data_IF_613006238186
#
_entry.id   IF_613006238186
#
_cell.length_a   1.000
_cell.length_b   1.000
_cell.length_c   1.000
_cell.angle_alpha   90.00
_cell.angle_beta   90.00
_cell.angle_gamma   90.00
#
_symmetry.space_group_name_H-M   'P 1'
#
loop_
_entity.id
_entity.type
_entity.pdbx_description
1 polymer ?
#
# COMPACT_ATOMS: atom_id res chain seq x y z
N UNK A 1 -0.02 -25.37 -21.29
CA UNK A 1 -0.79 -24.92 -19.91
C UNK A 1 0.12 -23.99 -19.14
N UNK A 2 -0.92 -22.99 -19.00
CA UNK A 2 -0.22 -21.87 -18.52
C UNK A 2 0.00 -21.77 -16.84
N UNK A 3 0.77 -21.35 -16.10
CA UNK A 3 0.75 -21.58 -14.49
C UNK A 3 -0.48 -20.87 -14.32
N UNK A 4 -0.86 -21.17 -12.76
CA UNK A 4 -1.55 -19.98 -12.20
C UNK A 4 -0.77 -18.81 -11.66
N UNK A 5 -1.41 -18.07 -11.20
CA UNK A 5 -0.73 -16.74 -10.64
C UNK A 5 0.15 -17.22 -9.21
N UNK A 6 -0.94 -17.90 -8.55
CA UNK A 6 -0.03 -18.52 -7.19
C UNK A 6 0.77 -18.98 -7.15
N UNK A 7 1.22 -19.95 -8.54
CA UNK A 7 2.31 -21.16 -8.92
C UNK A 7 3.42 -20.27 -9.64
N UNK A 8 3.49 -18.83 -9.85
CA UNK A 8 4.28 -18.04 -10.61
C UNK A 8 4.79 -17.05 -9.23
N UNK A 9 3.87 -17.05 -8.72
CA UNK A 9 4.22 -16.19 -7.26
C UNK A 9 5.18 -17.04 -6.20
N UNK A 10 4.70 -18.19 -6.00
CA UNK A 10 5.62 -19.34 -5.25
C UNK A 10 7.11 -19.28 -5.85
N UNK A 11 6.69 -19.26 -7.21
CA UNK A 11 8.29 -19.42 -7.84
C UNK A 11 8.93 -18.14 -8.17
N UNK A 12 8.57 -17.48 -7.28
CA UNK A 12 9.22 -15.85 -7.10
C UNK A 12 9.39 -15.03 -8.72
N UNK A 13 8.48 -15.28 -9.65
CA UNK A 13 8.43 -15.11 -11.01
C UNK A 13 7.45 -13.41 -10.93
N UNK A 14 7.83 -12.71 -11.19
CA UNK A 14 7.17 -11.26 -11.09
C UNK A 14 6.07 -11.33 -12.74
N UNK A 15 4.60 -11.38 -11.58
CA UNK A 15 3.57 -11.41 -12.37
C UNK A 15 3.09 -9.65 -12.67
N UNK A 16 2.51 -9.09 -14.15
CA UNK A 16 2.31 -7.72 -13.90
C UNK A 16 1.13 -7.97 -14.91
N UNK A 17 0.11 -7.36 -14.33
CA UNK A 17 -1.57 -6.47 -15.07
C UNK A 17 -0.80 -5.68 -16.21
N UNK A 18 -1.50 -6.41 -17.45
CA UNK A 18 -1.22 -6.18 -18.82
C UNK A 18 -1.63 -4.21 -18.49
N UNK A 19 -0.87 -3.73 -19.84
CA UNK A 19 -1.52 -2.47 -19.81
C UNK A 19 -2.68 -1.64 -19.92
N UNK A 20 -3.06 -2.27 -20.84
CA UNK A 20 -4.64 -2.16 -20.89
C UNK A 20 -5.69 -2.64 -20.13
N UNK A 21 -5.15 -3.46 -19.35
CA UNK A 21 -5.95 -3.47 -17.28
C UNK A 21 -6.04 -1.95 -17.17
N UNK A 22 -4.64 -1.59 -16.89
CA UNK A 22 -4.39 0.01 -16.68
C UNK A 22 -5.22 1.14 -16.92
N UNK A 23 -5.91 0.59 -17.67
CA UNK A 23 -6.52 1.23 -18.45
C UNK A 23 -8.12 1.74 -18.43
N UNK A 24 -8.66 0.80 -17.16
CA UNK A 24 -10.10 0.43 -16.92
C UNK A 24 -10.48 1.71 -16.49
N UNK A 25 -11.40 2.28 -16.44
CA UNK A 25 -12.35 3.13 -15.23
C UNK A 25 -13.47 2.32 -14.77
N UNK A 26 -13.62 1.76 -13.87
CA UNK A 26 -13.88 1.02 -12.35
C UNK A 26 -14.43 1.49 -11.19
N UNK A 27 -15.76 2.06 -11.44
CA UNK A 27 -16.27 2.25 -10.20
C UNK A 27 -16.73 1.29 -9.37
N UNK A 28 -16.77 1.75 -7.94
CA UNK A 28 -17.77 0.78 -7.33
C UNK A 28 -19.32 0.98 -7.39
N UNK A 29 -19.54 0.87 -8.28
CA UNK A 29 -21.25 1.11 -8.66
C UNK A 29 -21.51 0.95 -9.34
N UNK A 30 -22.91 0.44 -10.28
CA UNK A 30 -23.83 0.17 -11.38
C UNK A 30 -23.40 -1.25 -11.89
N UNK A 31 -24.09 -1.86 -12.72
CA UNK A 31 -23.77 -3.19 -13.29
C UNK A 31 -22.85 -3.22 -14.40
N UNK A 32 -22.37 -4.73 -14.17
CA UNK A 32 -21.79 -5.22 -15.15
C UNK A 32 -22.40 -5.52 -17.09
N UNK A 33 -22.03 -5.39 -17.95
CA UNK A 33 -20.46 -4.87 -18.36
C UNK A 33 -20.85 -2.67 -18.29
N UNK A 34 -22.03 -2.63 -17.97
CA UNK A 34 -22.36 -0.95 -18.57
C UNK A 34 -21.33 0.14 -17.28
N UNK A 35 -21.18 0.01 -15.73
CA UNK A 35 -20.57 0.62 -15.33
C UNK A 35 -19.31 1.00 -15.47
N UNK A 36 -18.45 -0.06 -16.62
CA UNK A 36 -16.55 0.12 -17.08
C UNK A 36 -17.05 1.01 -18.02
N UNK A 37 -15.57 1.57 -18.06
CA UNK A 37 -15.47 2.44 -19.25
C UNK A 37 -13.81 1.99 -19.20
N UNK A 38 -13.26 2.23 -20.50
CA UNK A 38 -11.77 1.71 -20.69
C UNK A 38 -11.49 3.66 -21.16
N UNK A 39 -10.02 3.90 -20.76
CA UNK A 39 -9.51 5.27 -20.84
C UNK A 39 -8.58 4.97 -22.24
N UNK A 40 -7.93 6.43 -22.75
CA UNK A 40 -7.23 6.06 -24.13
C UNK A 40 -5.84 5.94 -24.02
N UNK A 41 -5.79 6.10 -22.35
CA UNK A 41 -3.81 5.69 -21.97
C UNK A 41 -4.24 5.97 -20.18
N UNK A 42 -3.41 5.02 -19.52
CA UNK A 42 -3.61 4.96 -18.07
C UNK A 42 -3.88 6.42 -17.86
N UNK A 43 -2.70 7.39 -18.11
CA UNK A 43 -2.96 8.70 -17.82
C UNK A 43 -4.22 10.03 -18.54
N UNK A 44 -4.76 9.07 -19.13
CA UNK A 44 -6.16 9.50 -19.91
C UNK A 44 -7.79 10.00 -19.01
N UNK A 45 -7.41 10.06 -17.84
CA UNK A 45 -8.90 10.15 -16.51
C UNK A 45 -9.43 12.07 -16.99
N UNK A 46 -9.13 12.89 -17.56
CA UNK A 46 -9.59 14.01 -18.33
C UNK A 46 -9.97 13.83 -19.86
N UNK A 47 -9.95 12.64 -20.31
CA UNK A 47 -10.48 12.72 -21.56
C UNK A 47 -11.51 11.36 -22.17
N UNK A 48 -11.97 11.61 -23.08
CA UNK A 48 -13.35 11.30 -23.64
C UNK A 48 -13.11 9.50 -23.28
N UNK A 49 -13.74 8.31 -22.13
CA UNK A 49 -13.79 7.39 -21.79
C UNK A 49 -14.64 6.71 -23.39
N UNK A 50 -14.13 5.06 -23.71
CA UNK A 50 -14.86 4.32 -24.31
C UNK A 50 -15.20 3.65 -23.49
N UNK A 51 -16.92 2.92 -23.41
CA UNK A 51 -17.59 2.27 -23.14
C UNK A 51 -16.46 0.65 -22.90
N UNK A 52 -16.37 -0.02 -21.92
CA UNK A 52 -16.52 -1.47 -22.08
C UNK A 52 -17.00 -2.30 -23.08
N UNK A 53 -18.81 -2.19 -23.25
CA UNK A 53 -19.58 -3.08 -23.84
C UNK A 53 -19.80 -1.23 -25.17
N UNK A 54 -20.16 -1.52 -25.87
CA UNK A 54 -20.99 -0.47 -26.52
C UNK A 54 -22.29 -0.52 -26.34
N UNK A 55 -23.29 -0.06 -27.09
CA UNK A 55 -25.10 0.45 -27.22
C UNK A 55 -25.46 -0.64 -28.21
N UNK A 56 -24.53 -1.30 -28.74
CA UNK A 56 -25.00 -2.39 -30.05
C UNK A 56 -24.38 -3.69 -29.94
N UNK A 57 -23.75 -3.90 -29.16
CA UNK A 57 -23.36 -4.89 -27.70
C UNK A 57 -21.97 -5.55 -28.51
N UNK A 58 -21.25 -4.79 -29.20
CA UNK A 58 -19.92 -5.06 -29.00
C UNK A 58 -19.18 -4.77 -28.28
N UNK A 59 -18.23 -5.47 -27.97
CA UNK A 59 -17.16 -5.24 -26.57
C UNK A 59 -15.66 -4.01 -27.02
N UNK A 60 -15.43 -3.69 -25.99
CA UNK A 60 -13.69 -3.01 -26.62
C UNK A 60 -12.87 -4.09 -26.84
N UNK A 61 -11.80 -4.04 -27.46
CA UNK A 61 -10.44 -4.83 -27.83
C UNK A 61 -10.07 -5.34 -26.37
N UNK A 62 -10.19 -4.68 -25.45
CA UNK A 62 -8.99 -4.67 -24.30
C UNK A 62 -9.78 -5.85 -23.72
N UNK A 63 -10.92 -6.54 -23.81
CA UNK A 63 -11.69 -7.61 -23.21
C UNK A 63 -11.13 -9.02 -23.16
N UNK A 64 -10.35 -9.35 -24.50
CA UNK A 64 -9.81 -10.17 -25.18
C UNK A 64 -7.91 -10.18 -24.90
N UNK A 65 -7.78 -9.48 -24.31
CA UNK A 65 -6.19 -9.16 -23.60
C UNK A 65 -6.11 -9.95 -22.77
N UNK A 66 -5.04 -10.72 -22.87
CA UNK A 66 -4.40 -11.00 -21.41
C UNK A 66 -4.58 -10.25 -20.31
N UNK A 67 -5.29 -10.93 -19.12
CA UNK A 67 -5.15 -9.89 -17.79
C UNK A 67 -3.72 -9.77 -17.36
N UNK A 68 -2.69 -10.46 -17.30
CA UNK A 68 -0.98 -10.46 -17.16
C UNK A 68 0.06 -10.39 -18.11
N UNK A 69 0.94 -10.44 -17.49
CA UNK A 69 2.32 -10.80 -18.13
C UNK A 69 2.96 -11.05 -17.08
N UNK A 70 3.64 -12.60 -17.45
CA UNK A 70 3.20 -13.52 -18.07
C UNK A 70 1.77 -13.81 -18.11
N UNK A 71 1.18 -14.77 -18.96
CA UNK A 71 -0.25 -14.75 -19.16
C UNK A 71 -0.76 -16.44 -17.93
N UNK A 72 -1.78 -16.18 -17.34
CA UNK A 72 -2.08 -17.38 -16.28
C UNK A 72 -3.15 -18.27 -16.74
N UNK A 73 -3.30 -19.13 -16.05
CA UNK A 73 -4.64 -20.17 -15.95
C UNK A 73 -5.53 -19.94 -15.19
N UNK A 74 -5.21 -19.17 -13.81
CA UNK A 74 -5.93 -18.71 -12.83
C UNK A 74 -5.69 -17.84 -11.93
N UNK A 75 -6.31 -17.12 -11.57
CA UNK A 75 -5.65 -15.50 -10.42
C UNK A 75 -7.03 -15.48 -9.18
N UNK A 76 -6.36 -15.73 -8.24
CA UNK A 76 -7.83 -14.98 -7.37
C UNK A 76 -7.71 -13.24 -6.74
N UNK A 77 -8.79 -12.86 -6.87
CA UNK A 77 -9.20 -11.26 -6.67
C UNK A 77 -8.81 -11.52 -4.95
N UNK A 78 -8.67 -10.33 -4.41
CA UNK A 78 -8.53 -10.27 -3.43
C UNK A 78 -8.76 -8.91 -3.12
N UNK A 79 -9.05 -8.26 -1.59
CA UNK A 79 -9.64 -6.65 -1.11
C UNK A 79 -8.54 -6.50 0.00
N UNK A 80 -7.47 -5.92 -0.13
CA UNK A 80 -6.47 -6.27 1.36
C UNK A 80 -7.08 -5.24 2.69
N UNK A 81 -8.30 -4.48 1.96
CA UNK A 81 -8.34 -3.25 3.28
C UNK A 81 -9.52 -4.56 3.96
N UNK A 82 -10.21 -5.59 2.91
CA UNK A 82 -11.09 -6.19 4.12
C UNK A 82 -10.13 -7.31 4.91
N UNK A 83 -9.21 -6.90 4.61
CA UNK A 83 -8.05 -8.00 5.72
C UNK A 83 -7.66 -7.37 6.62
N UNK A 84 -7.75 -6.24 6.87
CA UNK A 84 -7.16 -5.05 8.02
C UNK A 84 -8.50 -4.57 8.81
N UNK A 85 -9.59 -5.00 7.83
CA UNK A 85 -10.69 -3.92 8.66
C UNK A 85 -11.40 -4.03 10.41
N UNK A 86 -11.04 -5.56 10.67
CA UNK A 86 -11.55 -5.80 11.83
C UNK A 86 -10.31 -5.10 12.69
N UNK A 87 -8.95 -5.70 12.68
CA UNK A 87 -7.88 -5.01 13.03
C UNK A 87 -7.56 -3.70 13.23
N UNK A 88 -8.30 -2.58 12.43
CA UNK A 88 -8.34 -1.27 12.31
C UNK A 88 -9.91 -1.08 13.16
N UNK A 89 -11.24 -1.85 12.94
CA UNK A 89 -12.17 -1.31 13.70
C UNK A 89 -11.44 -1.42 15.21
N UNK A 90 -10.84 -2.93 15.79
CA UNK A 90 -10.81 -3.22 17.04
C UNK A 90 -9.50 -1.56 17.62
N UNK A 91 -8.30 -1.37 17.15
CA UNK A 91 -7.84 -0.38 17.22
C UNK A 91 -8.28 1.09 17.41
N UNK A 92 -9.51 1.62 16.89
CA UNK A 92 -9.81 2.38 16.77
C UNK A 92 -11.05 2.63 17.92
N UNK A 93 -11.65 1.39 17.99
CA UNK A 93 -12.43 1.32 19.25
C UNK A 93 -12.07 0.83 20.38
N UNK A 94 -10.86 0.40 20.83
CA UNK A 94 -10.67 -0.19 22.12
C UNK A 94 -10.11 0.75 23.41
N UNK A 95 -10.22 2.48 22.82
CA UNK A 95 -10.27 3.10 24.31
C UNK A 95 -11.81 3.91 24.11
N UNK A 96 -12.79 3.51 23.75
CA UNK A 96 -14.22 4.26 23.70
C UNK A 96 -14.91 3.53 24.81
N UNK A 97 -15.75 4.42 25.82
CA UNK A 97 -16.18 4.27 26.93
C UNK A 97 -17.56 3.30 26.47
N UNK A 98 -17.94 3.40 25.08
CA UNK A 98 -18.73 2.70 24.57
C UNK A 98 -18.56 1.13 24.06
N UNK A 99 -17.28 0.49 24.20
CA UNK A 99 -16.63 -0.76 23.84
C UNK A 99 -17.57 -1.33 24.59
N UNK A 100 -18.40 -2.48 24.37
CA UNK A 100 -18.62 -3.86 24.64
C UNK A 100 -17.77 -5.07 25.16
N UNK A 101 -17.19 -5.45 26.25
CA UNK A 101 -16.10 -6.48 26.13
C UNK A 101 -16.67 -7.47 26.86
N UNK A 102 -16.19 -8.86 26.12
CA UNK A 102 -16.32 -10.09 26.23
C UNK A 102 -14.88 -11.39 27.08
N UNK A 103 -15.15 -11.47 28.09
CA UNK A 103 -14.22 -12.97 28.47
C UNK A 103 -13.46 -13.86 27.29
N UNK A 104 -12.52 -13.95 26.81
CA UNK A 104 -12.40 -14.79 25.82
C UNK A 104 -12.69 -16.09 26.06
N UNK A 105 -12.97 -16.63 27.45
CA UNK A 105 -13.39 -18.15 27.61
C UNK A 105 -14.85 -17.86 26.76
N UNK A 106 -15.40 -17.47 26.56
CA UNK A 106 -17.02 -17.45 26.53
C UNK A 106 -17.17 -16.72 24.82
N UNK A 107 -16.26 -16.57 23.74
CA UNK A 107 -16.06 -16.69 22.66
C UNK A 107 -16.87 -18.50 22.15
N UNK A 108 -16.55 -18.24 20.94
CA UNK A 108 -16.35 -19.72 19.90
C UNK A 108 -15.22 -20.20 19.79
N UNK A 109 -14.96 -21.47 19.44
CA UNK A 109 -13.48 -21.41 18.76
C UNK A 109 -13.49 -20.91 17.23
N UNK A 110 -14.56 -20.44 16.78
CA UNK A 110 -14.26 -19.92 15.63
C UNK A 110 -13.80 -18.27 15.36
N UNK A 111 -14.95 -17.79 16.62
CA UNK A 111 -14.51 -15.93 16.96
C UNK A 111 -13.30 -15.70 17.76
N UNK A 112 -12.59 -17.20 18.54
CA UNK A 112 -11.63 -17.30 18.89
C UNK A 112 -10.24 -16.18 18.25
N UNK A 113 -9.67 -15.01 18.31
CA UNK A 113 -8.62 -14.58 17.59
C UNK A 113 -7.57 -15.79 17.15
N UNK A 114 -7.40 -16.32 15.98
CA UNK A 114 -6.06 -17.13 15.61
C UNK A 114 -4.74 -16.48 16.12
N UNK A 115 -4.11 -17.06 17.44
CA UNK A 115 -2.52 -16.43 17.94
C UNK A 115 -2.52 -16.35 19.40
N UNK A 116 -3.95 -16.01 19.72
CA UNK A 116 -3.51 -16.36 21.38
C UNK A 116 -3.57 -17.36 22.07
N UNK A 117 -3.66 -18.76 21.52
CA UNK A 117 -2.91 -19.34 22.55
C UNK A 117 -1.52 -18.83 23.25
N UNK A 118 -1.86 -18.13 24.41
CA UNK A 118 -0.47 -17.47 24.68
C UNK A 118 -0.64 -17.78 26.14
N UNK A 119 0.59 -19.00 26.54
CA UNK A 119 0.37 -19.56 27.94
C UNK A 119 0.07 -18.54 28.79
N UNK A 120 -0.43 -18.64 29.69
CA UNK A 120 -1.18 -18.87 31.19
C UNK A 120 -0.64 -17.08 31.41
N UNK A 121 -2.34 -16.12 31.60
CA UNK A 121 -2.22 -14.51 31.71
C UNK A 121 -0.88 -14.69 33.27
N UNK A 122 -0.08 -13.85 32.40
CA UNK A 122 0.29 -12.78 33.94
C UNK A 122 -0.44 -11.63 34.82
N UNK A 123 -0.69 -12.29 35.37
CA UNK A 123 -1.79 -12.02 36.58
C UNK A 123 -2.06 -10.18 36.88
N UNK A 124 -1.13 -9.73 36.38
CA UNK A 124 -0.79 -8.10 36.59
C UNK A 124 -1.62 -6.98 35.24
N UNK A 125 -2.12 -7.46 34.02
CA UNK A 125 -2.70 -6.91 33.27
C UNK A 125 -4.18 -7.36 33.11
N UNK A 126 -5.36 -6.99 33.72
CA UNK A 126 -6.46 -7.24 32.98
C UNK A 126 -6.56 -7.83 31.64
N UNK A 127 -6.47 -9.13 31.20
CA UNK A 127 -6.75 -9.62 30.18
C UNK A 127 -7.95 -8.72 29.30
N UNK A 128 -7.55 -7.60 28.43
CA UNK A 128 -8.44 -6.58 27.28
C UNK A 128 -9.31 -7.44 26.62
N UNK A 129 -10.61 -6.98 27.36
CA UNK A 129 -11.65 -8.52 26.80
C UNK A 129 -11.63 -8.53 25.22
N UNK A 130 -12.31 -9.30 24.60
CA UNK A 130 -12.93 -9.49 23.36
C UNK A 130 -13.72 -8.05 22.68
N UNK A 131 -13.18 -7.31 22.60
CA UNK A 131 -14.84 -5.89 22.14
C UNK A 131 -15.17 -6.91 21.27
N UNK A 132 -16.10 -6.86 21.40
CA UNK A 132 -17.81 -7.44 20.36
C UNK A 132 -18.57 -6.24 19.66
N UNK A 133 -18.13 -5.41 20.85
CA UNK A 133 -19.47 -4.00 19.68
C UNK A 133 -19.20 -2.68 20.16
N UNK A 134 -19.18 -1.81 19.54
CA UNK A 134 -18.61 -0.17 20.19
C UNK A 134 -19.65 0.58 19.14
N UNK A 135 -19.85 1.33 19.92
CA UNK A 135 -20.49 2.84 19.08
C UNK A 135 -21.75 2.63 18.33
N UNK A 136 -22.14 1.59 18.43
CA UNK A 136 -23.24 0.97 18.23
C UNK A 136 -23.51 -0.07 16.98
N UNK A 137 -22.22 -0.17 16.56
CA UNK A 137 -21.44 -1.31 15.62
C UNK A 137 -21.41 -2.50 16.16
N UNK A 138 -21.36 -3.53 15.41
CA UNK A 138 -20.94 -4.80 16.11
C UNK A 138 -19.53 -4.80 15.52
N UNK A 139 -18.65 -5.28 15.98
CA UNK A 139 -17.02 -6.18 15.84
C UNK A 139 -17.42 -6.58 13.93
N UNK A 140 -16.39 -6.16 12.61
CA UNK A 140 -17.10 -6.77 11.47
C UNK A 140 -15.81 -8.31 11.24
N UNK A 141 -16.16 -9.22 11.83
CA UNK A 141 -15.90 -10.83 12.09
C UNK A 141 -15.79 -11.27 10.72
N UNK A 142 -15.40 -11.99 10.41
CA UNK A 142 -14.95 -13.15 9.22
C UNK A 142 -14.82 -12.56 7.48
N UNK A 143 -14.15 -10.91 8.40
CA UNK A 143 -13.67 -10.00 7.13
C UNK A 143 -12.78 -10.45 6.18
N UNK A 144 -11.83 -11.25 6.40
CA UNK A 144 -10.43 -11.49 6.17
C UNK A 144 -10.20 -12.69 5.39
N UNK A 145 -9.42 -12.49 4.46
CA UNK A 145 -9.39 -13.76 3.58
C UNK A 145 -10.47 -13.98 2.48
N UNK A 146 -11.16 -12.77 2.09
CA UNK A 146 -11.97 -12.74 1.42
C UNK A 146 -11.76 -12.69 0.01
N UNK A 147 -11.61 -14.08 -1.01
CA UNK A 147 -11.01 -14.30 -2.05
C UNK A 147 -12.24 -14.85 -3.43
N UNK A 148 -11.58 -14.17 -4.71
CA UNK A 148 -12.81 -15.09 -5.66
C UNK A 148 -11.58 -15.65 -6.43
N UNK A 149 -11.81 -16.90 -7.45
CA UNK A 149 -10.76 -17.19 -8.24
C UNK A 149 -11.39 -16.82 -9.49
N UNK A 150 -10.82 -16.34 -10.21
CA UNK A 150 -11.06 -16.76 -11.64
C UNK A 150 -10.29 -17.25 -12.63
N UNK A 151 -10.79 -18.24 -13.38
CA UNK A 151 -10.18 -18.89 -14.78
C UNK A 151 -11.34 -18.25 -16.16
N UNK A 152 -10.38 -18.80 -17.03
CA UNK A 152 -10.44 -18.79 -18.72
C UNK A 152 -11.89 -19.44 -18.94
N UNK A 153 -12.43 -18.32 -19.76
CA UNK A 153 -13.66 -18.87 -20.36
C UNK A 153 -13.44 -20.30 -21.23
N UNK A 154 -14.57 -21.30 -20.85
CA UNK A 154 -14.33 -22.32 -21.62
C UNK A 154 -13.80 -22.68 -22.88
N UNK A 155 -12.43 -23.51 -22.88
CA UNK A 155 -11.84 -23.55 -24.26
C UNK A 155 -10.62 -22.59 -24.52
N UNK A 156 -10.26 -21.15 -23.63
CA UNK A 156 -9.63 -20.25 -23.51
C UNK A 156 -8.29 -21.38 -22.51
N UNK A 157 -7.09 -20.86 -22.65
CA UNK A 157 -5.56 -21.35 -22.12
C UNK A 157 -5.67 -20.29 -20.97
N UNK A 158 -5.90 -19.14 -21.04
CA UNK A 158 -5.32 -18.28 -19.99
C UNK A 158 -6.37 -17.23 -19.91
N UNK A 159 -6.32 -16.58 -18.58
CA UNK A 159 -7.42 -15.60 -17.99
C UNK A 159 -7.17 -14.30 -18.88
N UNK A 160 -8.35 -13.40 -19.14
CA UNK A 160 -8.42 -12.36 -20.08
C UNK A 160 -8.77 -11.39 -19.17
N UNK A 161 -8.59 -10.07 -19.75
CA UNK A 161 -9.78 -8.79 -18.57
C UNK A 161 -10.87 -9.19 -18.68
N UNK A 162 -11.80 -9.60 -19.98
CA UNK A 162 -13.14 -9.95 -19.46
C UNK A 162 -13.23 -10.97 -18.16
N UNK A 163 -12.75 -12.07 -18.56
CA UNK A 163 -13.13 -13.74 -17.51
C UNK A 163 -12.40 -12.57 -16.21
N UNK A 164 -12.07 -11.96 -15.85
CA UNK A 164 -11.89 -10.89 -14.63
C UNK A 164 -12.93 -10.07 -14.01
N UNK A 165 -13.08 -8.87 -15.33
CA UNK A 165 -13.93 -8.45 -14.73
C UNK A 165 -15.51 -8.55 -14.44
N UNK A 166 -15.53 -9.78 -15.56
CA UNK A 166 -17.17 -9.74 -15.18
C UNK A 166 -17.24 -11.03 -14.40
N UNK A 167 -16.55 -11.69 -13.56
CA UNK A 167 -16.39 -12.03 -11.98
C UNK A 167 -16.16 -11.25 -11.03
N UNK A 168 -15.44 -10.33 -11.50
CA UNK A 168 -14.43 -9.70 -9.98
C UNK A 168 -15.64 -8.20 -9.40
N UNK A 169 -15.85 -7.55 -10.84
CA UNK A 169 -16.94 -6.31 -10.42
C UNK A 169 -18.52 -7.36 -9.74
N UNK A 170 -19.08 -7.92 -9.95
CA UNK A 170 -19.95 -8.18 -9.14
C UNK A 170 -19.52 -8.79 -7.77
N UNK A 171 -18.79 -9.38 -7.75
CA UNK A 171 -18.31 -9.64 -6.22
C UNK A 171 -18.02 -8.81 -5.63
N UNK A 172 -17.55 -7.82 -5.90
CA UNK A 172 -17.20 -6.55 -5.27
C UNK A 172 -18.32 -5.40 -5.05
N UNK A 173 -19.36 -5.65 -5.80
CA UNK A 173 -20.82 -5.04 -5.49
C UNK A 173 -21.53 -5.69 -4.01
N UNK A 174 -21.33 -7.11 -4.48
CA UNK A 174 -21.73 -7.61 -2.98
C UNK A 174 -20.94 -7.48 -1.75
N UNK A 175 -19.76 -6.74 -2.02
CA UNK A 175 -18.99 -6.67 -0.56
C UNK A 175 -19.07 -5.44 0.04
N UNK A 176 -19.75 -4.75 -1.28
CA UNK A 176 -20.05 -3.22 -1.56
C UNK A 176 -20.31 -2.49 -0.03
N UNK A 177 -20.83 -2.83 0.84
CA UNK A 177 -21.54 -2.25 2.28
C UNK A 177 -20.02 -2.81 3.27
N UNK A 178 -19.73 -3.54 3.17
CA UNK A 178 -18.55 -3.99 4.01
C UNK A 178 -17.44 -3.50 3.52
N UNK A 179 -16.78 -2.94 1.89
CA UNK A 179 -15.50 -2.40 1.73
C UNK A 179 -16.10 -0.81 2.15
N UNK A 180 -16.54 0.17 1.95
CA UNK A 180 -17.68 1.36 2.35
C UNK A 180 -17.24 1.47 4.38
N UNK A 181 -17.52 0.54 4.70
CA UNK A 181 -18.03 0.60 6.26
C UNK A 181 -15.94 0.12 6.86
N UNK A 182 -15.29 -0.51 6.19
CA UNK A 182 -13.94 -0.59 6.03
C UNK A 182 -13.12 0.55 5.58
N UNK A 183 -13.80 1.64 4.93
CA UNK A 183 -13.12 2.70 4.62
C UNK A 183 -13.68 3.82 5.84
N UNK A 184 -14.39 3.70 6.70
CA UNK A 184 -14.70 4.61 7.68
C UNK A 184 -13.89 4.27 8.81
N UNK A 185 -12.86 3.31 8.92
CA UNK A 185 -12.24 3.04 10.08
C UNK A 185 -10.87 3.22 9.60
N UNK A 186 -10.46 2.79 8.66
CA UNK A 186 -9.10 2.65 8.01
C UNK A 186 -7.97 4.05 8.74
N UNK A 187 -7.08 3.41 8.62
CA UNK A 187 -6.09 4.01 9.66
C UNK A 187 -5.75 5.42 9.25
N UNK A 188 -5.83 5.81 7.77
CA UNK A 188 -5.24 7.34 7.85
C UNK A 188 -5.84 8.31 8.69
N UNK A 189 -6.93 7.73 9.26
CA UNK A 189 -7.19 9.24 10.53
C UNK A 189 -8.50 9.93 9.70
N UNK A 190 -8.96 9.42 8.47
CA UNK A 190 -9.70 10.14 7.44
C UNK A 190 -11.59 9.96 8.44
N UNK A 191 -11.73 10.73 9.09
CA UNK A 191 -13.59 10.63 9.84
C UNK A 191 -14.13 11.03 8.69
N UNK A 192 -14.78 9.91 7.97
CA UNK A 192 -15.32 10.17 7.06
C UNK A 192 -16.80 9.40 7.54
N UNK A 193 -17.83 10.33 7.83
CA UNK A 193 -19.13 9.85 7.89
C UNK A 193 -19.78 8.58 7.22
N UNK A 194 -20.32 7.56 7.48
CA UNK A 194 -20.60 6.45 7.23
C UNK A 194 -21.40 6.69 5.49
N UNK A 195 -22.48 7.47 5.76
CA UNK A 195 -23.60 8.43 4.96
C UNK A 195 -22.55 9.40 4.04
N UNK A 196 -21.68 9.85 4.71
CA UNK A 196 -20.51 10.64 3.21
C UNK A 196 -19.60 9.28 2.48
N UNK A 197 -19.64 8.10 3.15
CA UNK A 197 -19.13 7.33 2.68
C UNK A 197 -19.74 6.61 1.23
N UNK A 198 -21.13 6.54 1.60
CA UNK A 198 -22.33 5.85 0.86
C UNK A 198 -21.73 6.50 -0.54
N UNK A 199 -22.33 7.75 -0.39
CA UNK A 199 -22.71 8.89 -1.04
C UNK A 199 -21.45 9.02 -2.12
N UNK A 200 -20.26 8.96 -1.73
CA UNK A 200 -18.67 8.95 -2.83
C UNK A 200 -18.93 8.02 -3.48
N UNK A 201 -18.05 9.13 -4.80
CA UNK A 201 -17.98 8.12 -6.22
C UNK A 201 -16.36 7.28 -6.53
N UNK A 202 -16.33 6.26 -5.14
CA UNK A 202 -15.47 4.90 -5.22
C UNK A 202 -15.06 4.59 -6.69
N UNK A 203 -14.15 4.25 -7.14
CA UNK A 203 -13.47 3.64 -7.90
C UNK A 203 -12.36 2.53 -7.66
N UNK A 204 -12.09 1.54 -8.17
CA UNK A 204 -10.66 0.43 -8.24
C UNK A 204 -10.22 0.94 -8.83
N UNK A 205 -8.62 1.09 -8.10
CA UNK A 205 -7.37 1.44 -8.95
C UNK A 205 -7.09 -0.03 -9.14
N UNK A 206 -6.72 -0.25 -10.48
CA UNK A 206 -5.55 -1.45 -10.75
C UNK A 206 -4.30 -1.18 -10.94
N UNK A 207 -4.04 0.12 -10.81
CA UNK A 207 -2.59 0.53 -10.76
C UNK A 207 -1.32 0.05 -9.74
N UNK A 208 -1.37 -0.04 -8.63
CA UNK A 208 -0.49 -0.80 -7.92
C UNK A 208 -0.27 -2.12 -8.10
N UNK A 209 0.61 -2.80 -7.09
CA UNK A 209 1.10 -4.13 -8.09
C UNK A 209 -0.21 -5.21 -6.97
N UNK A 210 -1.07 -5.81 -8.16
CA UNK A 210 -1.62 -7.06 -7.44
C UNK A 210 -3.06 -7.18 -6.29
N UNK A 211 -2.93 -5.86 -6.15
CA UNK A 211 -4.03 -5.48 -4.99
C UNK A 211 -4.67 -4.38 -5.70
N UNK A 212 -6.58 -4.44 -4.92
CA UNK A 212 -7.53 -3.71 -5.41
C UNK A 212 -7.43 -1.99 -4.43
N UNK A 213 -6.87 -1.14 -5.38
CA UNK A 213 -7.09 0.14 -4.31
C UNK A 213 -8.51 0.34 -4.57
N UNK A 214 -9.50 0.63 -3.33
CA UNK A 214 -10.20 1.60 -3.38
C UNK A 214 -10.33 3.03 -3.47
N UNK A 215 -10.44 3.61 -4.17
CA UNK A 215 -9.92 5.23 -3.68
C UNK A 215 -11.14 6.52 -4.17
N UNK A 216 -11.11 7.69 -3.50
CA UNK A 216 -12.24 8.66 -3.93
C UNK A 216 -12.05 8.84 -5.50
N UNK A 217 -12.85 9.70 -5.83
CA UNK A 217 -12.59 9.53 -7.04
C UNK A 217 -11.93 11.11 -7.48
N UNK A 218 -11.69 12.03 -6.20
CA UNK A 218 -10.45 12.78 -6.29
C UNK A 218 -9.07 12.05 -6.89
N UNK A 219 -8.99 11.27 -5.67
CA UNK A 219 -7.20 10.74 -5.22
C UNK A 219 -7.61 9.71 -6.92
N UNK A 220 -8.52 8.83 -7.00
CA UNK A 220 -8.25 8.08 -8.60
C UNK A 220 -7.68 8.97 -9.86
N UNK A 221 -8.38 10.34 -9.87
CA UNK A 221 -7.93 11.76 -11.19
C UNK A 221 -6.71 12.08 -10.40
N UNK A 222 -5.90 11.97 -9.62
CA UNK A 222 -4.75 12.04 -9.01
C UNK A 222 -3.49 11.65 -9.54
N UNK A 223 -4.29 9.95 -9.57
CA UNK A 223 -3.09 9.20 -10.03
C UNK A 223 -3.22 8.47 -11.69
N UNK A 224 -5.02 9.04 -12.17
CA UNK A 224 -4.59 8.29 -13.59
C UNK A 224 -5.07 9.93 -14.32
N UNK A 225 -4.02 10.93 -13.62
CA UNK A 225 -4.40 12.44 -14.63
C UNK A 225 -2.60 12.63 -15.08
N UNK A 226 -2.25 13.10 -15.80
CA UNK A 226 -0.69 13.37 -16.50
C UNK A 226 -0.64 14.63 -15.24
N UNK A 227 0.78 14.52 -14.47
CA UNK A 227 1.41 15.82 -13.49
C UNK A 227 1.24 16.80 -14.74
N UNK A 228 0.82 18.02 -13.61
CA UNK A 228 0.87 19.24 -14.54
C UNK A 228 2.30 19.61 -15.16
N UNK A 229 2.48 19.94 -16.16
CA UNK A 229 3.81 20.85 -16.22
C UNK A 229 4.77 21.22 -14.99
N UNK A 230 5.81 20.73 -14.66
CA UNK A 230 6.03 21.53 -13.65
C UNK A 230 6.49 23.23 -14.22
N UNK A 231 6.04 23.99 -13.89
CA UNK A 231 6.27 25.66 -14.26
C UNK A 231 7.32 25.71 -13.88
N UNK A 232 8.23 27.05 -15.43
CA UNK A 232 9.95 27.11 -15.35
C UNK A 232 10.21 27.97 -14.02
N UNK A 233 9.73 28.27 -12.77
CA UNK A 233 10.17 28.58 -11.50
C UNK A 233 10.69 27.59 -11.05
N UNK A 234 9.43 26.51 -10.63
CA UNK A 234 9.94 25.28 -10.13
C UNK A 234 10.83 24.70 -10.83
N UNK A 235 11.02 24.26 -12.39
CA UNK A 235 11.75 23.51 -12.92
C UNK A 235 13.33 24.66 -12.60
N UNK A 236 13.18 26.05 -12.48
CA UNK A 236 14.69 26.24 -12.29
C UNK A 236 15.06 26.31 -10.77
N UNK A 237 13.85 26.40 -10.03
CA UNK A 237 14.28 26.17 -8.73
C UNK A 237 15.45 24.34 -8.69
N UNK A 238 14.09 23.06 -8.80
CA UNK A 238 14.84 21.91 -9.17
C UNK A 238 16.50 21.81 -10.02
N UNK A 239 16.58 22.98 -10.96
CA UNK A 239 17.78 22.80 -11.44
C UNK A 239 19.05 23.29 -10.51
N UNK A 240 18.92 24.35 -9.83
CA UNK A 240 19.69 25.02 -8.76
C UNK A 240 20.00 24.18 -7.84
N UNK A 241 19.23 23.74 -7.35
CA UNK A 241 19.18 22.68 -5.92
C UNK A 241 19.92 21.07 -6.80
N UNK A 242 19.94 20.84 -8.14
CA UNK A 242 20.43 19.85 -8.04
C UNK A 242 22.37 20.41 -8.59
N UNK A 243 22.14 21.26 -8.80
CA UNK A 243 23.69 21.96 -9.67
C UNK A 243 24.69 22.31 -7.79
N UNK A 244 23.54 22.27 -6.94
CA UNK A 244 24.08 22.68 -5.51
C UNK A 244 24.40 21.12 -4.76
N UNK A 245 23.90 20.29 -5.43
CA UNK A 245 24.18 19.10 -4.54
C UNK A 245 25.54 18.32 -5.05
N UNK A 246 25.86 19.16 -7.11
CA UNK A 246 26.98 18.62 -7.44
C UNK A 246 28.31 19.52 -6.67
N UNK A 247 27.86 20.61 -6.39
CA UNK A 247 29.36 21.21 -5.76
C UNK A 247 29.59 20.54 -4.57
N UNK A 248 28.60 20.29 -3.83
CA UNK A 248 28.50 19.81 -2.22
C UNK A 248 29.66 18.68 -2.42
N UNK A 249 29.53 17.60 -3.25
CA UNK A 249 30.36 16.47 -3.06
C UNK A 249 31.59 16.45 -3.90
N UNK A 250 31.94 17.91 -3.95
CA UNK A 250 33.32 17.57 -4.25
C UNK A 250 34.42 18.46 -2.69
N UNK A 251 33.86 18.44 -2.38
CA UNK A 251 33.88 19.45 -1.05
C UNK A 251 35.15 18.65 0.00
N UNK A 252 34.84 17.48 0.01
CA UNK A 252 34.70 16.76 1.08
C UNK A 252 35.49 15.59 1.25
N UNK A 253 36.21 15.03 -0.02
CA UNK A 253 36.74 13.97 -0.62
C UNK A 253 38.63 14.62 -1.05
N UNK A 254 38.93 14.68 0.70
CA UNK A 254 40.28 14.50 1.01
C UNK A 254 41.41 13.71 0.25
N UNK A 255 40.90 13.23 -1.25
CA UNK A 255 41.98 12.33 -1.62
C UNK A 255 42.06 12.75 -3.40
N UNK A 256 42.85 13.85 -3.26
CA UNK A 256 43.77 14.45 -4.49
C UNK A 256 44.80 15.63 -4.23
N UNK A 257 46.02 15.01 -4.14
CA UNK A 257 47.40 15.95 -4.21
C UNK A 257 47.39 16.29 -4.99
N UNK A 258 47.45 18.04 -5.02
CA UNK A 258 47.92 19.20 -6.09
C UNK A 258 48.40 19.84 -5.48
N UNK A 259 49.27 19.73 -4.50
CA UNK A 259 50.52 20.97 -4.07
C UNK A 259 52.26 20.88 -5.13
N UNK A 260 52.53 22.10 -5.06
CA UNK A 260 52.50 23.40 -4.70
C UNK A 260 52.74 24.89 -6.06
N UNK A 261 52.59 25.80 -5.67
CA UNK A 261 53.38 26.83 -5.50
C UNK A 261 52.94 27.83 -4.83
N UNK A 262 53.47 28.48 -4.14
CA UNK A 262 53.51 29.62 -2.91
C UNK A 262 54.38 30.44 -3.85
N UNK A 263 55.16 31.69 -3.53
CA UNK A 263 54.19 32.94 -2.57
C UNK A 263 54.20 34.01 -3.40
N UNK A 264 53.77 35.79 -2.69
CA UNK A 264 53.88 36.17 -1.83
C UNK A 264 53.18 37.56 -1.51
N UNK A 265 52.95 37.84 0.09
CA UNK A 265 52.31 39.05 0.40
C UNK A 265 51.39 40.05 -0.34
N UNK A 266 50.21 40.23 0.39
CA UNK A 266 50.09 41.72 1.42
C UNK A 266 49.46 42.07 2.09
N UNK A 267 49.16 42.66 3.24
CA UNK A 267 48.31 43.02 4.30
C UNK A 267 47.38 43.98 3.62
N UNK A 268 46.37 44.16 4.77
CA UNK A 268 44.93 45.22 4.32
C UNK A 268 44.06 44.89 5.42
N UNK A 269 44.02 45.22 6.50
CA UNK A 269 42.43 45.84 7.51
C UNK A 269 41.94 46.90 6.91
N UNK A 270 40.76 46.46 7.00
CA UNK A 270 39.88 47.72 7.09
C UNK A 270 38.18 47.03 7.69
N UNK A 271 37.67 47.85 8.36
CA UNK A 271 36.14 47.69 9.20
C UNK A 271 35.14 48.37 8.05
N UNK A 272 34.01 47.69 8.67
CA UNK A 272 32.81 49.31 8.51
C UNK A 272 31.63 48.67 7.71
N UNK A 273 30.61 48.86 8.12
CA UNK A 273 29.21 49.11 8.06
C UNK A 273 28.33 47.65 7.04
N UNK A 274 27.16 47.37 7.58
CA UNK A 274 26.55 48.17 8.42
C UNK A 274 25.56 48.59 7.21
N UNK A 275 24.18 47.59 6.83
CA UNK A 275 22.83 48.15 6.37
C UNK A 275 22.14 47.43 6.18
N UNK A 276 20.76 48.07 6.93
CA UNK A 276 19.77 47.13 7.58
C UNK A 276 18.74 46.57 6.14
N UNK A 277 18.09 45.19 6.30
CA UNK A 277 16.70 44.86 5.74
C UNK A 277 15.71 45.28 6.75
N UNK A 278 15.25 46.43 6.61
CA UNK A 278 13.99 46.01 7.02
C UNK A 278 13.13 45.56 6.08
N UNK A 279 11.67 45.38 6.46
CA UNK A 279 10.64 44.80 5.73
C UNK A 279 10.40 43.61 5.68
N UNK A 280 9.73 42.66 6.47
CA UNK A 280 8.65 41.68 6.20
C UNK A 280 7.46 42.55 6.39
N UNK A 281 6.59 42.36 4.82
CA UNK A 281 5.40 42.25 4.92
C UNK A 281 4.65 41.34 4.19
N UNK A 282 3.92 40.34 4.88
CA UNK A 282 2.90 39.68 3.86
C UNK A 282 2.88 38.99 2.79
N UNK A 283 2.71 37.61 2.36
CA UNK A 283 2.25 36.72 1.56
C UNK A 283 2.22 35.27 1.75
N UNK A 284 1.11 34.74 1.28
CA UNK A 284 0.18 33.66 1.67
C UNK A 284 0.18 32.21 1.86
N UNK A 285 -0.13 30.83 2.22
CA UNK A 285 -0.75 29.82 1.77
C UNK A 285 -0.36 28.99 0.58
N UNK A 286 0.78 29.29 -0.27
CA UNK A 286 0.96 28.77 -1.01
C UNK A 286 2.54 27.23 -1.13
N UNK A 287 2.43 26.92 0.23
CA UNK A 287 2.96 25.93 1.05
C UNK A 287 2.78 24.36 0.63
N UNK A 288 1.72 24.27 1.06
CA UNK A 288 0.84 22.87 0.95
C UNK A 288 0.84 22.14 -0.17
N UNK A 289 0.96 22.52 -1.47
CA UNK A 289 0.57 21.63 -2.58
C UNK A 289 2.21 21.32 -3.27
N UNK A 290 3.59 21.79 -2.30
CA UNK A 290 4.25 20.93 -2.40
C UNK A 290 4.97 19.99 -1.36
N UNK A 291 4.76 19.68 -0.39
CA UNK A 291 4.66 18.67 0.60
C UNK A 291 4.68 16.99 -0.31
N UNK A 292 3.56 17.51 -0.64
CA UNK A 292 3.15 16.14 -1.63
C UNK A 292 4.57 15.13 -2.29
N UNK A 293 4.63 16.11 -3.42
CA UNK A 293 5.44 15.48 -4.04
C UNK A 293 7.02 14.70 -3.69
N UNK A 294 7.29 15.10 -2.25
CA UNK A 294 8.05 14.46 -1.82
C UNK A 294 7.52 13.69 -0.76
N UNK A 295 6.19 13.42 -0.60
CA UNK A 295 5.96 12.63 0.20
C UNK A 295 5.75 10.96 -0.66
N UNK A 296 5.76 10.96 -1.83
CA UNK A 296 5.16 9.96 -3.13
C UNK A 296 7.20 9.62 -2.92
N UNK A 297 7.71 10.09 -2.65
CA UNK A 297 9.77 9.44 -2.35
C UNK A 297 9.54 8.71 -1.50
N UNK A 298 8.97 9.38 -0.46
CA UNK A 298 9.07 8.51 0.96
C UNK A 298 8.08 7.39 1.59
N UNK A 299 7.04 7.30 0.55
CA UNK A 299 5.91 6.19 0.55
C UNK A 299 6.41 4.91 -0.11
N UNK A 300 7.57 4.95 -1.07
CA UNK A 300 7.92 3.38 -1.94
C UNK A 300 8.93 3.34 -1.26
N UNK A 301 9.58 3.96 -0.30
CA UNK A 301 10.66 3.42 0.85
C UNK A 301 9.83 2.72 2.33
N UNK A 302 8.95 2.96 2.95
CA UNK A 302 8.81 2.45 4.02
C UNK A 302 7.79 0.56 3.93
N UNK A 303 9.24 0.26 3.56
CA UNK A 303 9.13 -1.38 3.69
C UNK A 303 8.47 -1.08 5.22
N UNK A 304 7.39 -2.25 5.53
CA UNK A 304 6.77 -2.60 6.81
C UNK A 304 7.76 -2.70 7.74
N UNK A 305 7.96 -1.71 9.16
CA UNK A 305 8.90 -1.89 9.92
C UNK A 305 7.98 -3.38 10.73
N UNK A 306 8.22 -4.23 10.43
CA UNK A 306 8.00 -5.99 11.52
C UNK A 306 9.06 -5.11 12.96
N UNK A 307 8.51 -5.28 13.45
CA UNK A 307 8.76 -5.56 14.87
C UNK A 307 9.15 -6.65 14.31
N UNK A 308 10.29 -7.11 14.22
CA UNK A 308 11.36 -8.48 14.44
C UNK A 308 11.78 -9.02 16.09
N UNK A 309 11.26 -9.93 16.93
CA UNK A 309 11.90 -10.19 18.16
C UNK A 309 13.27 -11.28 17.64
N UNK A 310 13.55 -10.98 18.25
CA UNK A 310 15.45 -11.76 18.05
C UNK A 310 15.32 -13.14 18.27
N UNK A 311 15.29 -13.88 17.56
CA UNK A 311 15.48 -15.34 17.17
C UNK A 311 17.02 -15.89 17.43
N UNK A 312 17.55 -15.79 18.65
CA UNK A 312 18.83 -16.91 18.69
C UNK A 312 18.61 -18.14 18.29
N UNK A 313 19.63 -18.47 17.31
CA UNK A 313 20.18 -19.56 16.85
C UNK A 313 19.96 -20.64 17.76
N UNK A 314 19.93 -21.54 17.80
CA UNK A 314 19.96 -22.86 19.05
C UNK A 314 20.15 -24.21 17.83
N UNK A 315 20.96 -23.74 16.96
CA UNK A 315 21.19 -25.21 16.11
C UNK A 315 21.04 -26.99 16.93
N UNK A 316 20.51 -27.86 16.73
CA UNK A 316 20.31 -29.09 17.06
C UNK A 316 20.51 -29.84 15.94
N UNK A 317 21.60 -30.43 15.61
CA UNK A 317 21.68 -31.44 14.52
C UNK A 317 22.57 -32.64 15.68
N UNK A 318 21.81 -34.07 15.57
CA UNK A 318 21.78 -34.94 16.17
C UNK A 318 23.80 -35.63 15.85
N UNK A 319 24.21 -35.96 16.61
CA UNK A 319 25.49 -36.64 16.58
C UNK A 319 25.41 -37.11 18.12
N UNK A 320 25.31 -39.00 17.98
CA UNK A 320 25.37 -39.93 19.23
C UNK A 320 27.21 -39.88 19.69
N UNK A 321 27.14 -39.53 20.70
CA UNK A 321 28.34 -40.25 21.44
C UNK A 321 28.29 -41.22 23.12
N UNK A 322 28.83 -41.85 22.93
CA UNK A 322 28.69 -43.36 24.06
C UNK A 322 29.77 -42.70 25.71
N UNK A 323 29.06 -42.81 26.70
CA UNK A 323 29.68 -42.31 28.27
C UNK A 323 29.89 -44.23 28.29
N UNK A 324 31.65 -43.78 28.27
CA UNK A 324 31.90 -44.83 29.01
C UNK A 324 32.72 -44.82 30.39
N UNK A 325 32.17 -45.87 31.27
CA UNK A 325 32.61 -45.04 32.42
C UNK A 325 34.13 -46.09 33.32
N UNK A 326 35.17 -45.37 32.88
CA UNK A 326 36.17 -46.45 33.72
C UNK A 326 37.27 -45.49 33.80
N UNK A 327 38.02 -45.49 35.28
CA UNK A 327 39.22 -45.37 35.73
C UNK A 327 39.31 -44.20 36.51
N UNK A 328 39.39 -43.05 37.87
CA UNK A 328 40.42 -43.92 39.30
C UNK A 328 41.03 -43.11 39.33
N UNK A 329 41.81 -42.85 40.75
CA UNK A 329 42.57 -42.35 41.21
C UNK A 329 42.74 -40.54 41.12
N UNK A 330 43.06 -39.79 42.17
CA UNK A 330 43.57 -40.47 43.60
C UNK A 330 44.71 -39.16 43.87
N UNK A 331 44.72 -38.42 45.00
CA UNK A 331 45.73 -37.29 45.52
C UNK A 331 45.89 -36.16 44.85
N UNK A 332 46.21 -35.16 45.61
CA UNK A 332 46.59 -34.68 47.35
C UNK A 332 45.75 -33.31 47.06
#
# INVERSE_FOLDING_TARGET
MYPSFEELRQNKQRVVFSEEFTRLYWPLRGTFPTALSVMKTMRGALQEMEPLQHGDGRWHEIVSIPLTEPKVSSIHALIPMLDEYEGNWVAWHEYHEAAEYVTNSNLDDNTRPHGEQHEEPLETEPAMGYIVRCCGQDRPEYKDGLTVQVKPAAGEEFVTIYDYVSVVHPWMLKLREDIIQAMTVAGDGTDIRLESARAEDWKISVRDFQEHNILSHEDWLSYHTKPAPLDDATRRKLRAAGARARHGQCAECWCCPCRPSSPDDDDGIASGQGTELNGLADGPLDALVHAEAIRDATYAGRGNHLISPCSRAGASEWVQNTYDPSCDAGFR
#
